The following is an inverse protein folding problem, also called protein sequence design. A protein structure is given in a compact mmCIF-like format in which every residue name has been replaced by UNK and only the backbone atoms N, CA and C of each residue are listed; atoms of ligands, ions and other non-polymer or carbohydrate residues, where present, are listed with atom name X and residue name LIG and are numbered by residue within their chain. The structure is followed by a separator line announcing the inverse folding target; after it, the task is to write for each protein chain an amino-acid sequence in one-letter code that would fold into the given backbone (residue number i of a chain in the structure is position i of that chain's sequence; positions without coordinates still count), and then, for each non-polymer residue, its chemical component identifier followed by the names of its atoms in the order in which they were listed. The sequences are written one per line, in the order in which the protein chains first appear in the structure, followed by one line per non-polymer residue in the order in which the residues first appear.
data_IF_631753425037
#
_entry.id   IF_631753425037
#
_cell.length_a   1.000
_cell.length_b   1.000
_cell.length_c   1.000
_cell.angle_alpha   90.00
_cell.angle_beta   90.00
_cell.angle_gamma   90.00
#
_symmetry.space_group_name_H-M   'P 1'
#
loop_
_entity.id
_entity.type
_entity.pdbx_description
1 polymer ?
#
# COMPACT_ATOMS: atom_id res chain seq x y z
N UNK A 1 19.00 -49.19 -40.77
CA UNK A 1 18.71 -48.93 -39.46
C UNK A 1 19.40 -47.17 -39.83
N UNK A 2 19.02 -46.15 -38.97
CA UNK A 2 18.06 -46.38 -38.32
C UNK A 2 17.31 -44.36 -38.52
N UNK A 3 16.32 -43.95 -38.57
CA UNK A 3 16.18 -42.83 -38.13
C UNK A 3 16.60 -41.43 -38.03
N UNK A 4 15.76 -40.71 -39.04
CA UNK A 4 15.51 -38.99 -39.04
C UNK A 4 15.06 -38.73 -38.11
N UNK A 5 15.74 -37.61 -37.60
CA UNK A 5 14.69 -36.62 -36.70
C UNK A 5 15.73 -34.90 -36.47
N UNK A 6 15.52 -34.25 -37.75
CA UNK A 6 15.06 -32.55 -37.15
C UNK A 6 14.03 -32.29 -36.05
N UNK A 7 15.51 -32.08 -35.03
CA UNK A 7 14.35 -30.91 -34.03
C UNK A 7 14.65 -29.18 -34.13
N UNK A 8 13.92 -28.67 -34.55
CA UNK A 8 14.17 -27.01 -34.37
C UNK A 8 13.91 -26.86 -32.75
N UNK A 9 14.78 -26.72 -31.95
CA UNK A 9 14.49 -26.11 -30.68
C UNK A 9 14.21 -24.91 -31.31
N UNK A 10 12.86 -24.21 -31.11
CA UNK A 10 12.58 -22.69 -30.56
C UNK A 10 12.59 -22.34 -29.94
N UNK A 11 14.08 -21.81 -29.36
CA UNK A 11 14.26 -21.05 -28.21
C UNK A 11 13.33 -19.74 -27.79
N UNK A 12 12.04 -20.37 -27.03
CA UNK A 12 11.21 -19.68 -25.85
C UNK A 12 11.75 -19.05 -25.03
N UNK A 13 11.84 -18.00 -25.01
CA UNK A 13 12.49 -17.05 -23.77
C UNK A 13 11.51 -17.30 -22.52
N UNK A 14 11.94 -18.38 -22.28
CA UNK A 14 11.20 -18.70 -20.81
C UNK A 14 11.92 -17.31 -19.96
N UNK A 15 10.85 -16.22 -19.81
CA UNK A 15 10.52 -15.48 -18.90
C UNK A 15 10.35 -16.18 -17.14
N UNK A 16 12.15 -15.62 -16.45
CA UNK A 16 12.13 -16.06 -15.17
C UNK A 16 10.36 -15.56 -13.92
N UNK A 17 10.05 -16.87 -14.14
CA UNK A 17 8.71 -17.22 -13.18
C UNK A 17 9.39 -17.25 -12.06
N UNK A 18 9.47 -16.29 -11.30
CA UNK A 18 9.67 -16.25 -9.43
C UNK A 18 8.76 -17.05 -8.88
N UNK A 19 8.53 -18.38 -8.96
CA UNK A 19 7.48 -19.26 -8.20
C UNK A 19 8.00 -19.34 -6.30
N UNK A 20 6.98 -18.29 -6.05
CA UNK A 20 6.68 -18.43 -4.82
C UNK A 20 5.82 -19.38 -3.50
N UNK A 21 6.58 -19.70 -2.84
CA UNK A 21 6.69 -20.83 -1.96
C UNK A 21 5.17 -21.26 -1.55
N UNK A 22 4.46 -20.10 -1.64
CA UNK A 22 2.81 -20.24 -1.17
C UNK A 22 1.78 -20.76 -1.94
N UNK A 23 1.97 -20.71 -3.37
CA UNK A 23 1.49 -21.35 -4.77
C UNK A 23 1.42 -22.60 -4.71
N UNK A 24 2.80 -23.74 -4.23
CA UNK A 24 2.98 -25.22 -3.90
C UNK A 24 2.33 -25.39 -2.77
N UNK A 25 1.78 -24.73 -1.65
CA UNK A 25 0.91 -25.25 -0.74
C UNK A 25 -0.34 -25.48 -1.23
N UNK A 26 -0.68 -24.34 -2.10
CA UNK A 26 -2.45 -24.04 -2.31
C UNK A 26 -2.67 -25.38 -3.49
N UNK A 27 -1.69 -25.57 -4.22
CA UNK A 27 -1.76 -26.32 -5.27
C UNK A 27 -1.32 -27.72 -4.82
N UNK A 28 -0.66 -28.25 -3.76
CA UNK A 28 -1.01 -29.28 -3.00
C UNK A 28 -1.92 -29.82 -2.56
N UNK A 29 -2.56 -28.48 -1.60
CA UNK A 29 -4.15 -29.04 -0.64
C UNK A 29 -5.18 -29.63 -1.74
N UNK A 30 -5.26 -29.02 -2.72
CA UNK A 30 -6.17 -28.65 -4.13
C UNK A 30 -5.66 -30.31 -4.53
N UNK A 31 -4.54 -30.91 -5.00
CA UNK A 31 -4.40 -32.20 -5.52
C UNK A 31 -4.91 -33.17 -4.79
N UNK A 32 -4.33 -33.32 -3.44
CA UNK A 32 -5.32 -34.01 -2.57
C UNK A 32 -6.50 -34.17 -2.52
N UNK A 33 -7.08 -33.04 -2.57
CA UNK A 33 -8.93 -33.25 -2.23
C UNK A 33 -9.70 -33.25 -3.95
N UNK A 34 -9.22 -32.62 -5.21
CA UNK A 34 -10.07 -32.82 -6.01
C UNK A 34 -9.32 -33.84 -7.41
N UNK A 35 -7.67 -34.15 -7.11
CA UNK A 35 -7.25 -35.35 -7.95
C UNK A 35 -7.07 -35.10 -9.17
N UNK A 36 -7.39 -33.81 -9.86
CA UNK A 36 -7.58 -33.49 -11.16
C UNK A 36 -6.84 -32.14 -10.94
N UNK A 37 -5.63 -32.53 -12.05
CA UNK A 37 -4.66 -31.02 -11.97
C UNK A 37 -5.13 -30.28 -12.77
N UNK A 38 -6.09 -30.57 -13.81
CA UNK A 38 -6.28 -29.80 -14.71
C UNK A 38 -7.20 -28.36 -13.71
N UNK A 39 -8.20 -28.93 -13.28
CA UNK A 39 -9.21 -28.18 -12.38
C UNK A 39 -8.62 -27.13 -11.18
N UNK A 40 -7.45 -27.71 -10.28
CA UNK A 40 -6.38 -27.19 -9.67
C UNK A 40 -5.62 -26.12 -10.25
N UNK A 41 -5.39 -26.03 -11.29
CA UNK A 41 -4.48 -25.19 -11.91
C UNK A 41 -5.77 -23.97 -12.33
N UNK A 42 -6.56 -24.33 -12.84
CA UNK A 42 -7.39 -23.16 -13.31
C UNK A 42 -8.49 -22.48 -12.08
N UNK A 43 -8.35 -23.23 -10.89
CA UNK A 43 -8.53 -22.71 -9.59
C UNK A 43 -7.61 -21.82 -8.71
N UNK A 44 -6.43 -22.16 -9.24
CA UNK A 44 -5.24 -21.66 -8.85
C UNK A 44 -5.13 -19.97 -9.74
N UNK A 45 -5.45 -20.41 -11.24
CA UNK A 45 -5.27 -18.81 -11.82
C UNK A 45 -6.41 -18.26 -11.84
N UNK A 46 -7.92 -18.54 -11.29
CA UNK A 46 -8.96 -17.80 -11.25
C UNK A 46 -8.87 -17.43 -9.90
N UNK A 47 -7.72 -17.50 -9.08
CA UNK A 47 -7.59 -17.02 -7.24
C UNK A 47 -6.57 -15.99 -7.50
N UNK A 48 -5.64 -16.29 -8.79
CA UNK A 48 -4.86 -15.35 -9.31
C UNK A 48 -5.42 -14.02 -9.60
N UNK A 49 -6.47 -14.32 -10.56
CA UNK A 49 -7.25 -13.75 -11.13
C UNK A 49 -8.41 -12.58 -9.88
N UNK A 50 -8.43 -12.92 -9.15
CA UNK A 50 -9.38 -12.62 -7.95
C UNK A 50 -8.42 -11.53 -7.15
N UNK A 51 -6.95 -11.76 -7.08
CA UNK A 51 -6.13 -11.11 -6.13
C UNK A 51 -5.88 -10.20 -7.42
N UNK A 52 -5.23 -9.81 -8.12
CA UNK A 52 -5.05 -9.13 -9.14
C UNK A 52 -6.13 -8.29 -9.78
N UNK A 53 -6.95 -9.21 -9.77
CA UNK A 53 -8.55 -7.88 -9.79
C UNK A 53 -8.60 -7.44 -8.43
N UNK A 54 -8.35 -7.61 -7.33
CA UNK A 54 -8.75 -6.36 -6.10
C UNK A 54 -7.26 -5.53 -6.50
N UNK A 55 -6.41 -6.24 -6.90
CA UNK A 55 -5.15 -5.13 -7.38
C UNK A 55 -5.62 -4.11 -8.10
N UNK A 56 -5.64 -4.52 -8.78
CA UNK A 56 -6.28 -3.58 -9.88
C UNK A 56 -7.78 -2.30 -9.89
N UNK A 57 -8.84 -3.35 -9.56
CA UNK A 57 -9.76 -2.63 -8.82
C UNK A 57 -9.72 -1.93 -8.04
N UNK A 58 -8.29 -1.43 -6.58
CA UNK A 58 -8.09 -0.78 -6.20
C UNK A 58 -7.44 0.22 -6.36
N UNK A 59 -7.63 0.49 -7.93
CA UNK A 59 -6.87 2.03 -8.32
C UNK A 59 -8.32 2.16 -9.51
N UNK A 60 -9.49 2.16 -8.25
CA UNK A 60 -10.30 2.91 -8.15
C UNK A 60 -9.89 4.18 -8.20
N UNK A 61 -10.18 5.11 -9.58
CA UNK A 61 -9.77 6.38 -9.36
C UNK A 61 -10.22 7.43 -8.04
N UNK A 62 -9.25 7.71 -6.97
CA UNK A 62 -9.35 8.42 -6.13
C UNK A 62 -8.41 9.67 -6.87
N UNK A 63 -9.70 10.08 -7.84
CA UNK A 63 -8.90 10.98 -8.44
C UNK A 63 -8.58 12.08 -7.00
N UNK A 64 -7.26 12.81 -7.03
CA UNK A 64 -6.28 14.32 -7.25
C UNK A 64 -6.97 15.11 -6.68
N UNK A 65 -8.12 14.88 -5.50
CA UNK A 65 -8.39 15.90 -4.65
C UNK A 65 -8.01 16.23 -3.52
N UNK A 66 -6.93 17.05 -3.61
CA UNK A 66 -5.70 17.35 -2.39
C UNK A 66 -6.83 17.49 -1.47
N UNK A 67 -7.03 16.66 -0.27
CA UNK A 67 -7.32 17.27 0.73
C UNK A 67 -6.72 18.20 1.50
N UNK A 68 -7.89 18.95 2.27
CA UNK A 68 -7.22 19.70 3.70
C UNK A 68 -6.89 18.98 4.28
N UNK A 69 -5.20 19.21 5.30
CA UNK A 69 -5.21 18.59 6.45
C UNK A 69 -6.19 18.27 7.58
N UNK A 70 -7.19 19.41 8.25
CA UNK A 70 -8.00 19.72 8.85
C UNK A 70 -8.97 18.38 8.49
N UNK A 71 -9.71 18.80 7.09
CA UNK A 71 -10.30 17.62 6.57
C UNK A 71 -9.71 15.87 6.89
N UNK A 72 -8.56 15.70 6.59
CA UNK A 72 -7.82 14.64 7.33
C UNK A 72 -8.43 14.08 8.63
N UNK A 73 -7.55 15.10 9.32
CA UNK A 73 -7.86 15.09 10.48
C UNK A 73 -8.75 14.15 11.57
N UNK A 74 -10.08 15.06 11.37
CA UNK A 74 -11.64 15.11 11.58
C UNK A 74 -11.67 13.91 11.27
N UNK A 75 -11.83 13.25 9.86
CA UNK A 75 -12.61 12.16 9.54
C UNK A 75 -11.44 10.52 10.07
N UNK A 76 -10.28 10.82 10.02
CA UNK A 76 -9.50 9.78 9.65
C UNK A 76 -9.13 9.14 11.81
N UNK A 77 -9.85 10.45 12.56
CA UNK A 77 -9.40 10.58 13.87
C UNK A 77 -10.65 8.83 14.43
N UNK A 78 -9.33 8.01 15.18
CA UNK A 78 -10.12 7.02 15.63
C UNK A 78 -11.01 6.12 14.85
N UNK A 79 -10.44 6.31 13.71
CA UNK A 79 -11.23 5.04 12.82
C UNK A 79 -10.07 3.82 12.23
N UNK A 80 -10.35 2.89 11.91
CA UNK A 80 -9.06 1.22 11.68
C UNK A 80 -8.68 1.61 10.39
N UNK A 81 -7.68 0.89 10.37
CA UNK A 81 -6.90 0.83 9.13
C UNK A 81 -7.87 1.01 7.58
N UNK A 82 -8.79 -0.09 7.57
CA UNK A 82 -9.84 -0.30 6.48
C UNK A 82 -10.23 0.93 6.30
N UNK A 83 -10.36 1.77 7.28
CA UNK A 83 -11.53 3.06 7.12
C UNK A 83 -10.13 4.02 6.08
N UNK A 84 -9.06 3.89 6.76
CA UNK A 84 -8.01 4.58 6.02
C UNK A 84 -7.78 4.20 4.70
N UNK A 85 -7.76 2.68 4.56
CA UNK A 85 -7.60 2.69 3.10
C UNK A 85 -8.26 2.97 1.94
N UNK A 86 -9.84 3.05 2.84
CA UNK A 86 -10.42 3.26 1.82
C UNK A 86 -10.88 4.64 1.66
N UNK A 87 -10.57 5.38 2.41
CA UNK A 87 -10.50 7.22 2.69
C UNK A 87 -9.16 7.44 1.16
N UNK A 88 -8.36 7.05 2.06
CA UNK A 88 -6.82 7.68 1.16
C UNK A 88 -6.45 6.76 0.16
N UNK A 89 -7.07 5.00 -0.03
CA UNK A 89 -5.96 4.57 -0.76
C UNK A 89 -5.20 4.03 -0.10
N UNK A 90 -4.83 2.98 -0.36
CA UNK A 90 -3.57 2.09 -0.45
C UNK A 90 -2.18 2.85 0.10
N UNK A 91 -1.31 2.54 1.12
CA UNK A 91 -0.30 3.16 1.84
C UNK A 91 0.86 2.53 0.64
N UNK A 92 1.59 3.88 1.18
CA UNK A 92 3.06 3.36 -0.13
C UNK A 92 3.70 2.52 0.73
N UNK A 93 3.94 2.61 1.97
CA UNK A 93 4.44 1.66 2.87
C UNK A 93 3.76 1.67 4.46
N UNK A 94 3.74 0.48 4.77
CA UNK A 94 3.25 -0.09 5.95
C UNK A 94 4.09 -0.59 7.30
N UNK A 95 4.78 0.07 8.06
CA UNK A 95 5.82 -0.24 9.23
C UNK A 95 4.79 -0.37 10.30
N UNK A 96 5.40 -1.21 10.86
CA UNK A 96 5.08 -1.67 12.59
C UNK A 96 5.83 -1.35 13.27
N UNK A 97 6.06 -0.60 14.01
CA UNK A 97 6.77 -0.34 15.65
C UNK A 97 6.18 -0.36 16.53
N UNK A 98 6.08 -2.23 16.64
CA UNK A 98 5.79 -2.85 18.13
C UNK A 98 4.51 -3.32 18.12
N UNK A 99 4.27 -4.27 19.17
CA UNK A 99 2.90 -4.94 18.95
C UNK A 99 1.48 -4.50 18.82
N UNK A 100 1.37 -3.08 19.00
CA UNK A 100 -0.05 -2.46 19.13
C UNK A 100 0.50 -0.76 18.14
N UNK A 101 1.58 -0.69 17.63
CA UNK A 101 1.72 0.44 17.15
C UNK A 101 2.25 -0.15 15.52
N UNK A 102 1.42 0.59 14.66
CA UNK A 102 1.40 0.45 13.10
C UNK A 102 1.86 1.99 12.75
N UNK A 103 2.33 2.37 11.38
CA UNK A 103 2.36 3.62 10.82
C UNK A 103 1.86 3.06 9.13
N UNK A 104 0.93 3.76 8.31
CA UNK A 104 1.16 4.22 6.95
C UNK A 104 1.73 5.19 6.68
N UNK A 105 2.37 5.01 5.84
CA UNK A 105 3.17 6.22 5.14
C UNK A 105 2.44 6.61 3.48
N UNK A 106 2.35 7.62 3.03
CA UNK A 106 1.84 7.99 2.21
C UNK A 106 2.50 9.14 1.50
N UNK A 107 4.09 9.05 0.42
CA UNK A 107 4.92 9.55 0.13
C UNK A 107 4.16 10.10 -1.49
N UNK A 108 2.93 10.69 -1.58
CA UNK A 108 2.33 10.87 -2.62
C UNK A 108 1.62 12.35 -1.95
N UNK A 109 1.06 13.42 -2.99
CA UNK A 109 0.32 14.36 -2.84
C UNK A 109 -0.92 14.48 -2.16
N UNK A 110 -1.29 14.01 -1.09
CA UNK A 110 -2.44 14.08 -0.54
C UNK A 110 -3.24 14.86 0.53
N UNK A 111 -2.58 15.73 1.03
CA UNK A 111 -2.84 16.61 1.47
C UNK A 111 -2.34 18.07 0.96
N UNK A 112 -2.88 18.95 1.79
CA UNK A 112 -2.75 20.32 1.67
C UNK A 112 -3.03 21.38 2.56
N UNK A 113 -2.13 22.69 2.99
CA UNK A 113 -2.40 22.95 4.46
C UNK A 113 -3.78 23.95 4.05
N UNK A 114 -3.42 24.66 2.39
CA UNK A 114 -4.88 25.49 2.57
C UNK A 114 -4.87 24.91 0.85
N UNK A 115 -5.99 26.02 0.37
CA UNK A 115 -6.45 25.76 -1.03
C UNK A 115 -5.24 26.01 -1.87
N UNK A 116 -4.24 27.08 -1.78
CA UNK A 116 -3.47 27.98 -2.26
C UNK A 116 -2.21 27.27 -1.86
N UNK A 117 -1.99 26.99 -1.10
CA UNK A 117 -0.49 25.83 -0.36
C UNK A 117 -0.12 24.87 -2.02
N UNK A 118 0.87 24.83 -1.76
CA UNK A 118 1.44 23.53 -2.54
C UNK A 118 1.32 21.98 -1.64
N UNK A 119 1.07 21.41 -2.45
CA UNK A 119 0.82 19.84 -0.98
C UNK A 119 1.47 19.51 -0.51
N UNK A 120 1.54 18.82 0.78
CA UNK A 120 2.78 17.96 1.44
C UNK A 120 3.05 16.76 0.83
N UNK A 121 4.41 16.99 0.86
CA UNK A 121 5.58 15.49 0.52
C UNK A 121 4.85 14.34 0.99
N UNK A 122 4.79 14.03 2.35
CA UNK A 122 4.77 12.97 3.31
C UNK A 122 3.34 13.15 3.89
N UNK A 123 2.35 12.19 4.18
CA UNK A 123 1.15 11.76 5.39
C UNK A 123 2.04 10.59 5.67
N UNK A 124 2.13 10.95 7.60
CA UNK A 124 2.30 9.56 8.49
C UNK A 124 0.60 9.56 8.83
N UNK A 125 -0.17 7.95 8.87
CA UNK A 125 -0.99 7.73 9.70
C UNK A 125 -0.32 6.69 11.03
N UNK A 126 -1.00 7.30 12.16
CA UNK A 126 -0.27 6.70 13.22
C UNK A 126 -1.40 6.02 13.92
N UNK A 127 -1.52 4.50 14.21
CA UNK A 127 -2.25 3.81 14.58
C UNK A 127 -1.61 3.14 15.93
N UNK A 128 -2.46 2.88 16.75
CA UNK A 128 -2.37 2.19 18.10
C UNK A 128 -3.58 1.26 18.44
N UNK A 129 -3.33 0.53 18.74
CA UNK A 129 -4.47 -0.75 19.32
C UNK A 129 -5.33 -0.24 17.83
N UNK A 130 -5.01 -0.64 16.52
CA UNK A 130 -5.61 -0.44 15.05
C UNK A 130 -6.72 0.90 14.71
N UNK A 131 -6.60 1.74 15.63
CA UNK A 131 -7.20 3.01 15.60
C UNK A 131 -6.45 3.76 15.56
N UNK A 132 -6.54 5.24 14.61
CA UNK A 132 -5.91 6.16 14.62
C UNK A 132 -6.17 7.48 15.44
N UNK A 133 -4.53 7.45 15.67
CA UNK A 133 -4.32 8.26 17.37
C UNK A 133 -3.63 9.65 16.16
N UNK A 134 -2.99 9.68 15.80
CA UNK A 134 -1.72 10.76 15.10
C UNK A 134 -2.34 10.65 13.29
N UNK A 135 -2.24 11.76 12.94
CA UNK A 135 -1.62 12.17 11.67
C UNK A 135 -0.91 13.34 11.59
N UNK A 136 0.27 13.03 10.97
CA UNK A 136 1.43 13.57 10.85
C UNK A 136 1.87 14.01 9.46
N UNK A 137 1.64 15.35 9.00
CA UNK A 137 2.41 16.20 7.86
C UNK A 137 2.91 16.30 7.66
N UNK A 138 4.20 15.98 6.91
CA UNK A 138 5.11 16.49 6.59
C UNK A 138 5.52 17.49 4.85
N UNK A 139 5.32 19.10 5.84
CA UNK A 139 5.11 20.41 4.44
C UNK A 139 6.02 20.20 3.18
N UNK A 140 5.97 20.96 2.59
CA UNK A 140 6.89 21.35 1.20
C UNK A 140 8.41 21.56 1.50
N UNK A 141 9.35 21.64 0.69
CA UNK A 141 10.40 21.90 1.25
C UNK A 141 10.84 22.89 1.18
N UNK A 142 9.99 24.04 0.63
CA UNK A 142 9.56 25.60 0.90
C UNK A 142 8.58 26.04 1.95
N UNK A 143 8.23 25.84 2.91
CA UNK A 143 7.66 25.78 4.27
C UNK A 143 8.47 25.65 5.64
N UNK A 144 9.69 24.81 5.25
CA UNK A 144 10.24 24.48 6.63
C UNK A 144 10.85 25.45 7.20
N UNK A 145 10.80 26.86 6.72
CA UNK A 145 11.57 27.56 6.76
C UNK A 145 10.66 28.61 7.95
N UNK A 146 9.23 28.71 7.91
CA UNK A 146 8.35 29.61 8.47
C UNK A 146 7.60 29.26 9.77
N UNK A 147 8.30 28.04 10.50
CA UNK A 147 7.69 27.22 11.70
C UNK A 147 8.62 27.39 12.76
N UNK A 148 9.96 27.88 12.54
CA UNK A 148 10.92 27.88 13.56
C UNK A 148 11.08 29.27 14.31
N UNK A 149 9.73 30.51 14.04
CA UNK A 149 9.86 31.55 15.24
C UNK A 149 9.02 30.85 15.93
N UNK A 150 8.74 31.59 17.44
CA UNK A 150 8.20 32.00 18.01
C UNK A 150 7.61 30.73 19.17
N UNK A 151 8.69 29.93 20.07
CA UNK A 151 8.59 30.15 21.88
C UNK A 151 9.80 30.31 21.94
N UNK A 152 10.59 31.16 22.02
CA UNK A 152 11.44 31.55 22.82
C UNK A 152 11.08 32.42 24.22
N UNK A 153 11.38 31.63 25.15
CA UNK A 153 10.71 31.88 26.36
C UNK A 153 10.83 33.07 27.31
N UNK A 154 9.95 33.42 27.49
CA UNK A 154 10.00 34.48 28.74
C UNK A 154 9.53 34.06 30.01
N UNK A 155 10.60 33.26 30.12
CA UNK A 155 10.55 32.84 31.98
C UNK A 155 11.87 34.28 32.19
N UNK A 156 11.41 35.09 33.24
CA UNK A 156 12.03 35.60 33.75
C UNK A 156 11.35 37.22 34.87
N UNK A 157 11.14 37.74 35.28
CA UNK A 157 11.77 37.06 36.75
C UNK A 157 11.36 38.46 37.96
N UNK A 158 10.63 37.62 39.01
CA UNK A 158 10.65 38.31 40.55
C UNK A 158 9.51 38.87 40.59
#
# INVERSE_FOLDING_TARGET
MKYVFAIAVIFFSMGSFSYSFADDRLYTDCLETVKDKEKCTELLKKTKESYEDKKLASTQDFGSSILLRQNIKDSLQSKNKLYVINYLGEPDERLKNGPDYDLFVYKRPVSRRTKTSDPDREITIVFRRELVTEVVHLPPSNESKSQLHFHEATKHHK
#
